data_IF_879890919602
#
_entry.id   IF_879890919602
#
_cell.length_a   1.000
_cell.length_b   1.000
_cell.length_c   1.000
_cell.angle_alpha   90.00
_cell.angle_beta   90.00
_cell.angle_gamma   90.00
#
_symmetry.space_group_name_H-M   'P 1'
#
loop_
_entity.id
_entity.type
_entity.pdbx_description
1 polymer ?
#
# COMPACT_ATOMS: atom_id res chain seq x y z
N UNK A 1 13.97 30.98 -64.71
CA UNK A 1 14.17 29.75 -64.97
C UNK A 1 15.21 29.83 -64.28
N UNK A 2 15.03 28.99 -62.52
CA UNK A 2 15.97 28.64 -61.75
C UNK A 2 16.77 27.22 -62.09
N UNK A 3 18.11 27.47 -61.83
CA UNK A 3 18.78 25.78 -62.55
C UNK A 3 18.37 24.75 -62.13
N UNK A 4 18.65 23.75 -62.41
CA UNK A 4 18.92 22.52 -62.23
C UNK A 4 19.71 21.90 -61.06
N UNK A 5 19.14 21.35 -60.01
CA UNK A 5 20.37 20.23 -58.78
C UNK A 5 21.31 19.53 -59.94
N UNK A 6 22.12 19.33 -58.97
CA UNK A 6 23.03 18.44 -59.10
C UNK A 6 22.97 16.98 -58.11
N UNK A 7 23.29 16.14 -58.71
CA UNK A 7 24.70 15.16 -58.35
C UNK A 7 23.67 13.72 -57.04
N UNK A 8 23.52 12.69 -57.30
CA UNK A 8 23.25 11.11 -57.12
C UNK A 8 24.72 11.06 -56.30
N UNK A 9 24.09 11.20 -54.77
CA UNK A 9 25.71 10.31 -54.10
C UNK A 9 24.82 8.96 -53.60
N UNK A 10 25.22 7.58 -53.93
CA UNK A 10 25.16 6.23 -54.22
C UNK A 10 25.70 5.80 -53.04
N UNK A 11 25.32 4.83 -51.90
CA UNK A 11 25.33 3.57 -51.56
C UNK A 11 26.52 3.88 -49.83
N UNK A 12 25.86 3.77 -49.33
CA UNK A 12 26.45 2.54 -47.64
C UNK A 12 25.54 2.24 -46.62
N UNK A 13 25.91 1.06 -46.51
CA UNK A 13 25.86 0.01 -45.32
C UNK A 13 24.06 0.02 -45.00
N UNK A 14 23.59 -1.04 -45.12
CA UNK A 14 22.00 -1.67 -44.29
C UNK A 14 22.75 -2.55 -43.07
N UNK A 15 22.00 -2.26 -41.88
CA UNK A 15 22.67 -2.70 -40.59
C UNK A 15 22.42 -4.43 -41.24
N UNK A 16 23.55 -4.85 -40.27
CA UNK A 16 23.88 -6.36 -40.79
C UNK A 16 22.48 -7.53 -39.59
N UNK A 17 21.93 -8.28 -40.15
CA UNK A 17 20.77 -9.21 -39.13
C UNK A 17 21.46 -9.33 -38.26
N UNK A 18 20.78 -8.91 -36.70
CA UNK A 18 21.21 -9.13 -35.43
C UNK A 18 20.93 -11.00 -35.28
N UNK A 19 21.51 -11.79 -35.14
CA UNK A 19 21.44 -13.35 -34.92
C UNK A 19 20.93 -13.19 -33.12
N UNK A 20 19.57 -13.23 -33.03
CA UNK A 20 19.36 -13.70 -31.47
C UNK A 20 19.38 -15.23 -31.38
N UNK A 21 20.96 -15.38 -30.79
CA UNK A 21 20.81 -16.97 -29.77
C UNK A 21 19.88 -16.73 -28.80
N UNK A 22 19.01 -17.62 -28.59
CA UNK A 22 18.80 -17.96 -27.66
C UNK A 22 18.97 -18.04 -26.35
N UNK A 23 18.81 -16.91 -25.24
CA UNK A 23 19.06 -17.07 -24.22
C UNK A 23 18.65 -18.33 -23.28
N UNK A 24 19.61 -19.05 -23.33
CA UNK A 24 19.43 -20.71 -22.54
C UNK A 24 19.37 -20.16 -21.49
N UNK A 25 18.13 -20.56 -20.76
CA UNK A 25 17.22 -20.33 -19.34
C UNK A 25 17.99 -21.34 -18.54
N UNK A 26 18.93 -20.99 -17.81
CA UNK A 26 19.47 -21.31 -16.64
C UNK A 26 18.56 -22.34 -15.85
N UNK A 27 18.99 -23.17 -16.14
CA UNK A 27 17.89 -24.69 -15.27
C UNK A 27 17.87 -24.41 -13.94
N UNK A 28 17.10 -23.30 -13.50
CA UNK A 28 17.13 -23.18 -12.04
C UNK A 28 16.51 -24.80 -11.09
N UNK A 29 17.33 -25.63 -10.41
CA UNK A 29 16.86 -26.95 -9.84
C UNK A 29 18.44 -26.98 -9.36
N UNK A 30 19.08 -26.23 -9.04
CA UNK A 30 19.79 -27.00 -7.36
C UNK A 30 19.27 -27.04 -6.30
N UNK A 31 18.65 -28.44 -6.40
CA UNK A 31 17.81 -28.33 -4.98
C UNK A 31 18.07 -27.72 -4.02
N UNK A 32 17.94 -26.84 -3.38
CA UNK A 32 17.30 -25.80 -1.78
C UNK A 32 15.69 -26.85 -1.32
N UNK A 33 16.44 -27.40 -0.32
CA UNK A 33 15.54 -28.36 0.40
C UNK A 33 14.53 -27.29 0.70
N UNK A 34 13.56 -27.86 0.47
CA UNK A 34 12.09 -26.94 0.81
C UNK A 34 12.22 -26.26 2.50
N UNK A 35 12.05 -24.90 3.13
CA UNK A 35 12.10 -24.91 4.22
C UNK A 35 11.45 -25.79 5.61
N UNK A 36 11.33 -26.05 6.53
CA UNK A 36 11.00 -26.51 7.74
C UNK A 36 9.67 -25.93 7.79
N UNK A 37 9.04 -26.76 8.49
CA UNK A 37 7.49 -26.04 8.97
C UNK A 37 7.64 -24.83 10.36
N UNK A 38 9.13 -25.80 11.11
CA UNK A 38 9.54 -25.16 11.63
C UNK A 38 10.22 -23.44 11.33
N UNK A 39 11.11 -23.54 10.11
CA UNK A 39 11.47 -22.26 9.20
C UNK A 39 10.56 -21.21 8.66
N UNK A 40 9.12 -22.03 8.51
CA UNK A 40 8.07 -21.45 7.61
C UNK A 40 7.39 -20.34 8.54
N UNK A 41 7.21 -20.78 10.04
CA UNK A 41 6.88 -20.72 10.82
C UNK A 41 7.59 -19.11 11.84
N UNK A 42 8.62 -18.96 11.57
CA UNK A 42 9.53 -18.21 11.96
C UNK A 42 9.68 -17.05 11.32
N UNK A 43 9.65 -17.19 9.61
CA UNK A 43 9.50 -16.33 8.51
C UNK A 43 8.52 -15.26 8.71
N UNK A 44 6.90 -16.23 9.10
CA UNK A 44 5.95 -15.47 8.83
C UNK A 44 6.30 -14.53 10.37
N UNK A 45 6.36 -15.27 11.65
CA UNK A 45 6.78 -14.35 12.85
C UNK A 45 7.32 -13.32 12.55
N UNK A 46 8.45 -13.14 11.89
CA UNK A 46 9.28 -12.45 11.97
C UNK A 46 9.10 -11.27 10.83
N UNK A 47 7.95 -11.34 9.73
CA UNK A 47 6.85 -10.55 9.09
C UNK A 47 6.17 -9.81 10.29
N UNK A 48 5.21 -10.24 10.88
CA UNK A 48 4.58 -9.55 11.99
C UNK A 48 4.91 -8.90 12.46
N UNK A 49 6.50 -9.37 13.18
CA UNK A 49 7.04 -8.20 13.78
C UNK A 49 7.53 -6.94 13.39
N UNK A 50 8.16 -7.34 12.10
CA UNK A 50 9.31 -6.21 11.69
C UNK A 50 8.32 -5.74 10.27
N UNK A 51 7.54 -5.11 11.04
CA UNK A 51 7.07 -4.68 9.55
C UNK A 51 7.75 -3.58 8.81
N UNK A 52 8.55 -2.78 9.14
CA UNK A 52 9.04 -1.63 8.85
C UNK A 52 10.65 -2.56 7.77
N UNK A 53 10.80 -3.48 7.83
CA UNK A 53 11.97 -3.91 7.20
C UNK A 53 11.45 -5.19 5.88
N UNK A 54 9.96 -4.54 5.70
CA UNK A 54 8.92 -5.42 4.87
C UNK A 54 9.60 -4.81 3.19
N UNK A 55 9.76 -5.59 2.49
CA UNK A 55 9.61 -5.14 0.55
C UNK A 55 8.34 -5.68 -0.17
N UNK A 56 7.73 -6.44 0.29
CA UNK A 56 6.40 -7.28 0.13
C UNK A 56 5.31 -7.25 0.78
N UNK A 57 4.37 -6.27 0.25
CA UNK A 57 3.28 -5.86 0.72
C UNK A 57 1.59 -7.11 -0.17
N UNK A 58 0.65 -6.73 0.58
CA UNK A 58 -0.38 -6.98 -0.37
C UNK A 58 -1.42 -6.25 -0.58
N UNK A 59 -2.35 -6.00 -1.59
CA UNK A 59 -3.34 -5.12 -1.52
C UNK A 59 -4.32 -5.68 -2.63
N UNK A 60 -5.51 -5.56 -2.03
CA UNK A 60 -6.93 -6.07 -2.73
C UNK A 60 -7.16 -5.09 -4.18
N UNK A 61 -7.76 -5.65 -4.88
CA UNK A 61 -8.19 -4.90 -6.02
C UNK A 61 -9.45 -5.71 -6.75
N UNK A 62 -10.07 -5.16 -7.32
CA UNK A 62 -11.44 -6.01 -8.05
C UNK A 62 -10.95 -6.03 -9.70
N UNK A 63 -11.19 -7.54 -9.91
CA UNK A 63 -11.27 -7.72 -11.24
C UNK A 63 -11.17 -7.14 -12.42
N UNK A 64 -12.00 -5.47 -12.36
CA UNK A 64 -12.05 -4.57 -13.56
C UNK A 64 -10.63 -3.63 -13.21
N UNK A 65 -10.28 -3.62 -12.34
CA UNK A 65 -8.77 -2.96 -12.30
C UNK A 65 -7.79 -3.76 -12.26
N UNK A 66 -8.22 -4.70 -12.62
CA UNK A 66 -7.04 -6.10 -12.59
C UNK A 66 -6.67 -5.83 -14.25
N UNK A 67 -8.31 -5.88 -15.12
CA UNK A 67 -8.36 -5.76 -16.19
C UNK A 67 -7.38 -4.48 -16.72
N UNK A 68 -7.60 -3.52 -16.32
CA UNK A 68 -7.62 -2.43 -16.76
C UNK A 68 -5.75 -2.22 -16.25
N UNK A 69 -5.27 -3.22 -15.20
CA UNK A 69 -3.48 -3.30 -15.21
C UNK A 69 -3.21 -3.73 -16.18
N UNK A 70 -4.23 -4.84 -16.89
CA UNK A 70 -3.41 -5.91 -17.84
C UNK A 70 -3.53 -4.71 -18.73
N UNK A 71 -4.34 -3.60 -19.17
CA UNK A 71 -4.08 -3.19 -20.60
C UNK A 71 -3.06 -1.86 -20.28
N UNK A 72 -2.60 -1.98 -19.08
CA UNK A 72 -1.38 -1.11 -19.59
C UNK A 72 -1.62 0.34 -18.53
N UNK A 73 -2.90 0.26 -17.38
CA UNK A 73 -2.93 1.35 -16.38
C UNK A 73 -2.61 1.42 -15.24
N UNK A 74 -1.57 2.86 -14.79
CA UNK A 74 -0.68 2.78 -14.31
C UNK A 74 -1.53 1.78 -12.24
N UNK A 75 -0.33 1.09 -11.63
CA UNK A 75 -0.30 0.70 -10.71
C UNK A 75 -1.22 1.52 -9.39
N UNK A 76 -0.68 2.59 -9.37
CA UNK A 76 -0.97 4.17 -8.48
C UNK A 76 -1.85 4.78 -9.28
N UNK A 77 -3.42 4.61 -9.72
CA UNK A 77 -4.06 5.76 -10.66
C UNK A 77 -5.14 6.47 -9.78
N UNK A 78 -5.55 6.69 -8.79
CA UNK A 78 -6.64 7.35 -8.24
C UNK A 78 -6.09 7.65 -7.11
N UNK A 79 -5.89 9.37 -6.77
CA UNK A 79 -6.06 9.98 -5.53
C UNK A 79 -7.05 10.17 -4.43
N UNK A 80 -8.30 9.98 -4.95
CA UNK A 80 -9.19 9.87 -4.39
C UNK A 80 -10.31 8.85 -4.98
N UNK A 81 -11.49 8.21 -4.34
CA UNK A 81 -12.60 7.35 -4.53
C UNK A 81 -13.67 8.17 -5.00
N UNK A 82 -13.72 8.30 -6.29
CA UNK A 82 -15.34 8.77 -6.55
C UNK A 82 -17.45 8.60 -5.74
N UNK A 83 -16.98 7.58 -4.76
CA UNK A 83 -17.61 8.02 -4.34
C UNK A 83 -17.32 7.59 -2.50
N UNK A 84 -16.22 7.87 -2.32
CA UNK A 84 -15.79 8.01 -0.66
C UNK A 84 -15.03 9.31 -0.58
N UNK A 85 -14.36 9.60 -1.78
CA UNK A 85 -13.57 10.87 -1.34
C UNK A 85 -12.08 10.89 -1.59
N UNK A 86 -11.00 11.29 -0.48
CA UNK A 86 -10.08 11.39 -0.14
C UNK A 86 -9.79 10.31 0.43
N UNK A 87 -9.15 9.71 1.11
CA UNK A 87 -8.72 8.71 1.77
C UNK A 87 -8.59 9.49 3.52
N UNK A 88 -8.79 8.83 4.71
CA UNK A 88 -8.24 9.30 6.15
C UNK A 88 -7.24 9.67 6.22
N UNK A 89 -5.91 9.04 5.37
CA UNK A 89 -5.09 9.36 5.48
C UNK A 89 -4.50 10.86 4.87
N UNK A 90 -5.10 10.86 3.56
CA UNK A 90 -4.72 12.49 3.19
C UNK A 90 -5.09 13.41 3.72
N UNK A 91 -6.64 13.32 4.32
CA UNK A 91 -7.33 14.05 5.45
C UNK A 91 -5.93 14.49 7.03
N UNK A 92 -5.57 13.06 7.32
CA UNK A 92 -4.54 13.15 8.25
C UNK A 92 -3.43 14.54 7.89
N UNK A 93 -2.91 13.72 6.85
CA UNK A 93 -1.47 14.53 6.08
C UNK A 93 -1.95 16.06 5.72
N UNK A 94 -3.18 16.39 5.42
CA UNK A 94 -3.58 17.46 5.05
C UNK A 94 -3.50 18.60 6.49
N UNK A 95 -3.94 17.70 7.35
CA UNK A 95 -4.56 18.63 9.05
C UNK A 95 -2.52 18.98 9.57
N UNK A 96 -2.32 18.06 9.42
CA UNK A 96 -0.41 18.16 10.23
C UNK A 96 -0.15 19.06 9.19
N UNK A 97 -0.26 19.18 8.34
CA UNK A 97 0.40 20.18 7.30
C UNK A 97 -0.04 21.60 7.11
N UNK A 98 -1.28 21.65 7.56
CA UNK A 98 -1.52 23.06 7.84
C UNK A 98 -1.83 23.64 9.40
N UNK A 99 -1.46 22.63 10.34
CA UNK A 99 -2.25 22.94 11.39
C UNK A 99 -1.52 24.63 12.24
N UNK A 100 -2.11 25.42 12.46
CA UNK A 100 -0.99 26.45 12.80
C UNK A 100 -0.43 26.61 14.39
N UNK A 101 0.88 26.85 14.54
CA UNK A 101 1.39 27.02 15.87
C UNK A 101 2.67 25.85 15.97
N UNK A 102 2.84 25.03 15.28
CA UNK A 102 3.61 23.62 15.05
C UNK A 102 4.82 23.76 13.89
N UNK A 103 5.23 24.11 13.90
CA UNK A 103 6.46 25.04 12.40
C UNK A 103 7.67 23.11 12.39
N UNK A 104 8.15 22.47 13.31
CA UNK A 104 9.18 22.05 13.61
C UNK A 104 8.79 20.41 13.16
N UNK A 105 7.31 20.11 13.70
CA UNK A 105 7.05 18.91 13.47
C UNK A 105 6.41 18.75 12.42
N UNK A 106 6.29 19.47 11.20
CA UNK A 106 5.74 19.57 9.75
C UNK A 106 6.33 18.86 8.27
N UNK A 107 8.04 18.92 9.01
CA UNK A 107 8.92 18.11 7.34
C UNK A 107 8.10 16.91 6.67
N UNK A 108 7.49 16.30 7.77
CA UNK A 108 7.25 14.64 6.94
C UNK A 108 5.94 14.79 6.92
N UNK A 109 4.93 15.28 6.95
CA UNK A 109 3.53 15.26 7.10
C UNK A 109 3.28 16.61 5.87
N UNK A 110 4.10 17.05 5.51
CA UNK A 110 4.33 18.53 4.70
C UNK A 110 5.24 17.71 3.08
N UNK A 111 6.22 17.20 3.28
CA UNK A 111 6.00 16.69 2.56
C UNK A 111 5.64 15.17 1.91
N UNK A 112 4.94 14.52 2.63
CA UNK A 112 3.79 13.20 1.44
C UNK A 112 2.78 14.18 1.65
N UNK A 113 2.27 15.37 1.63
CA UNK A 113 1.34 16.13 0.89
C UNK A 113 1.44 16.72 -0.28
N UNK A 114 2.69 16.39 -1.06
CA UNK A 114 2.67 16.65 -2.35
C UNK A 114 1.91 16.16 -3.35
N UNK A 115 1.56 16.25 -4.35
CA UNK A 115 1.25 16.53 -5.50
C UNK A 115 1.87 14.27 -5.82
N UNK A 116 3.23 14.53 -5.91
CA UNK A 116 3.51 13.38 -6.72
C UNK A 116 3.27 11.88 -5.14
N UNK A 117 2.80 12.14 -4.36
CA UNK A 117 2.58 10.95 -3.32
C UNK A 117 0.96 11.27 -3.42
N UNK A 118 -0.18 11.95 -4.14
CA UNK A 118 -1.80 12.29 -4.21
C UNK A 118 -1.76 10.47 -4.68
N UNK A 119 -1.42 9.83 -5.54
CA UNK A 119 -1.88 8.74 -5.78
C UNK A 119 -0.87 7.30 -5.04
N UNK A 120 -2.06 6.45 -4.25
CA UNK A 120 -1.47 5.96 -3.83
C UNK A 120 -2.10 4.85 -3.38
N UNK A 121 -2.03 3.08 -3.20
CA UNK A 121 -2.96 2.55 -2.63
C UNK A 121 -2.32 2.17 -0.88
N UNK A 122 -2.91 1.46 -0.81
CA UNK A 122 -3.57 0.83 0.80
C UNK A 122 -3.11 -0.45 0.78
N UNK A 123 -2.25 -1.12 1.76
CA UNK A 123 -1.39 -2.52 1.65
C UNK A 123 -1.44 -2.81 2.98
N UNK A 124 -0.86 -4.03 3.16
CA UNK A 124 -0.26 -4.75 4.00
C UNK A 124 1.00 -5.55 4.04
N UNK A 125 1.21 -5.77 4.93
CA UNK A 125 2.31 -6.46 5.22
C UNK A 125 2.42 -7.75 5.06
N UNK A 126 1.04 -8.27 5.26
CA UNK A 126 0.81 -10.16 5.23
C UNK A 126 -0.75 -9.72 4.44
N UNK A 127 -0.79 -11.27 3.57
CA UNK A 127 -1.98 -11.52 2.73
C UNK A 127 -3.50 -11.40 3.97
N UNK A 128 -3.22 -11.78 5.12
CA UNK A 128 -4.09 -11.93 5.95
C UNK A 128 -4.55 -10.63 6.69
N UNK A 129 -3.72 -9.46 6.48
CA UNK A 129 -3.93 -8.36 6.95
C UNK A 129 -4.87 -7.72 6.10
N UNK A 130 -4.50 -7.90 4.43
CA UNK A 130 -5.17 -7.56 3.84
C UNK A 130 -7.12 -7.47 3.66
N UNK A 131 -7.02 -8.99 4.21
CA UNK A 131 -8.69 -9.31 3.78
C UNK A 131 -9.64 -8.54 5.34
N UNK A 132 -8.95 -7.83 6.43
CA UNK A 132 -9.73 -7.74 7.38
C UNK A 132 -10.43 -6.52 7.02
N UNK A 133 -9.81 -5.16 6.73
CA UNK A 133 -9.74 -3.68 6.62
C UNK A 133 -10.61 -3.50 7.88
N UNK A 134 -11.26 -2.57 8.07
CA UNK A 134 -12.16 -1.93 8.95
C UNK A 134 -13.64 -2.18 8.56
N UNK A 135 -13.78 -3.41 8.53
CA UNK A 135 -15.41 -3.78 8.84
C UNK A 135 -16.14 -3.34 7.38
N UNK A 136 -15.94 -2.83 6.73
CA UNK A 136 -16.87 -1.95 5.73
C UNK A 136 -17.12 -3.21 4.23
N UNK A 137 -16.90 -4.08 4.30
CA UNK A 137 -16.55 -5.39 3.20
C UNK A 137 -15.43 -5.39 2.50
N UNK A 138 -15.45 -6.58 1.11
CA UNK A 138 -13.82 -6.31 1.08
C UNK A 138 -13.51 -4.78 -0.23
N UNK A 139 -12.24 -5.22 -0.18
CA UNK A 139 -11.92 -4.11 -0.80
C UNK A 139 -11.51 -4.57 -2.20
N UNK A 140 -12.29 -6.30 -2.63
CA UNK A 140 -11.73 -6.35 -3.58
C UNK A 140 -11.84 -8.08 -3.91
N UNK A 141 -11.85 -8.69 -5.08
CA UNK A 141 -12.02 -10.23 -4.85
C UNK A 141 -10.59 -10.33 -5.58
N UNK A 142 -9.46 -10.14 -5.72
CA UNK A 142 -8.03 -9.93 -6.63
C UNK A 142 -7.09 -9.87 -5.19
N UNK A 143 -6.11 -10.51 -5.49
CA UNK A 143 -4.99 -10.49 -4.32
C UNK A 143 -4.14 -9.47 -5.19
N UNK A 144 -3.26 -8.83 -5.20
CA UNK A 144 -2.14 -8.03 -5.70
C UNK A 144 -0.84 -8.25 -4.65
N UNK A 145 0.24 -8.34 -5.11
CA UNK A 145 1.51 -8.97 -4.39
C UNK A 145 2.45 -7.85 -5.09
N UNK A 146 2.61 -7.02 -3.78
CA UNK A 146 3.77 -5.38 -4.76
C UNK A 146 4.91 -5.89 -3.85
N UNK A 147 6.06 -6.12 -4.52
CA UNK A 147 7.64 -6.29 -4.59
C UNK A 147 7.32 -4.24 -4.69
N UNK A 148 9.17 -4.12 -3.40
CA UNK A 148 9.45 -2.95 -3.34
C UNK A 148 10.73 -3.08 -3.97
N UNK A 149 11.18 -2.21 -5.02
CA UNK A 149 12.56 -2.16 -5.40
C UNK A 149 13.97 -2.17 -4.15
N UNK A 150 15.17 -3.06 -4.47
CA UNK A 150 16.03 -2.79 -3.31
C UNK A 150 16.09 -1.71 -2.81
N UNK A 151 16.36 -1.17 -3.09
CA UNK A 151 16.91 0.57 -2.78
C UNK A 151 15.79 1.72 -1.96
N UNK A 152 14.95 0.74 -2.14
CA UNK A 152 13.14 1.56 -1.54
C UNK A 152 13.23 2.07 -0.25
N UNK A 153 12.84 3.22 0.44
CA UNK A 153 12.35 3.46 1.81
C UNK A 153 11.35 3.15 2.53
N UNK A 154 11.37 2.30 3.79
CA UNK A 154 9.85 1.99 4.18
C UNK A 154 10.16 2.99 5.66
N UNK A 155 9.09 3.81 5.68
CA UNK A 155 9.10 4.93 6.59
C UNK A 155 7.93 4.59 7.98
N UNK A 156 8.09 4.58 8.99
CA UNK A 156 7.12 4.07 10.09
C UNK A 156 6.73 5.89 10.50
N UNK A 157 5.58 6.18 10.49
CA UNK A 157 5.42 7.83 10.53
C UNK A 157 4.61 8.09 11.76
N UNK A 158 4.10 6.73 12.70
CA UNK A 158 3.74 7.08 13.88
C UNK A 158 5.02 6.85 14.92
N UNK A 159 6.25 5.70 14.94
CA UNK A 159 7.35 5.88 15.50
C UNK A 159 8.55 6.79 14.85
N UNK A 160 8.08 7.89 13.84
CA UNK A 160 8.85 8.65 12.93
C UNK A 160 10.17 8.52 12.92
N UNK A 161 10.38 7.09 11.78
CA UNK A 161 11.55 6.41 11.68
C UNK A 161 11.88 6.35 10.39
N UNK A 162 12.54 5.79 9.73
CA UNK A 162 12.46 5.32 8.02
C UNK A 162 13.95 4.42 8.39
N UNK A 163 13.69 3.15 7.25
CA UNK A 163 14.73 2.49 7.44
C UNK A 163 14.90 2.31 5.49
N UNK A 164 16.35 3.30 5.67
CA UNK A 164 17.10 3.46 4.62
C UNK A 164 19.03 2.72 4.60
N UNK A 165 18.49 2.05 2.95
CA UNK A 165 19.82 1.17 3.57
C UNK A 165 20.53 0.25 3.77
N UNK A 166 18.89 -0.60 4.62
CA UNK A 166 19.34 -1.46 6.17
C UNK A 166 19.65 -0.59 7.22
N UNK A 167 19.30 0.64 7.77
CA UNK A 167 19.19 1.44 8.99
C UNK A 167 18.56 1.70 9.15
N UNK A 168 17.85 2.06 10.21
CA UNK A 168 17.13 2.85 10.99
C UNK A 168 17.21 4.41 11.06
N UNK A 169 17.16 5.66 10.38
CA UNK A 169 17.50 6.97 10.72
C UNK A 169 15.88 7.52 10.87
N UNK A 170 15.91 9.04 11.39
CA UNK A 170 15.01 9.50 11.39
C UNK A 170 13.91 10.41 10.51
N UNK A 171 12.58 9.80 10.46
CA UNK A 171 11.82 10.00 9.29
C UNK A 171 12.09 11.49 8.30
N UNK A 172 12.95 12.31 9.47
CA UNK A 172 12.79 13.40 8.70
C UNK A 172 14.26 13.41 7.66
N UNK A 173 14.75 12.89 7.36
CA UNK A 173 15.64 12.12 6.50
C UNK A 173 14.64 11.85 4.89
N UNK A 174 13.78 11.68 4.66
CA UNK A 174 13.36 11.80 3.99
C UNK A 174 12.88 12.54 3.02
N UNK A 175 13.00 13.69 3.65
CA UNK A 175 12.94 15.05 3.03
C UNK A 175 14.21 15.24 1.85
N UNK A 176 15.45 14.44 1.77
CA UNK A 176 16.59 14.04 0.92
C UNK A 176 16.58 13.02 -0.14
N UNK A 177 15.38 12.24 0.17
CA UNK A 177 15.41 10.96 -0.60
C UNK A 177 13.96 10.87 -1.20
N UNK A 178 12.72 12.13 -1.43
CA UNK A 178 11.45 12.07 -1.59
C UNK A 178 11.17 10.88 -2.64
N UNK A 179 12.40 11.02 -3.91
CA UNK A 179 11.76 9.80 -5.00
C UNK A 179 12.01 7.76 -4.32
N UNK A 180 13.05 8.20 -3.43
CA UNK A 180 12.84 6.84 -2.64
C UNK A 180 12.04 6.13 -1.90
N UNK A 181 11.06 6.94 -1.27
CA UNK A 181 10.19 6.67 -0.12
C UNK A 181 9.13 5.08 -1.14
N UNK A 182 8.83 4.21 -0.92
CA UNK A 182 8.08 3.12 -1.23
C UNK A 182 6.75 2.78 -0.78
N UNK A 183 7.27 2.49 0.89
CA UNK A 183 6.04 2.56 1.67
C UNK A 183 5.91 3.29 2.98
N UNK A 184 4.85 3.85 3.64
CA UNK A 184 4.73 4.23 4.69
C UNK A 184 3.42 3.83 5.65
N UNK A 185 4.13 3.11 7.16
CA UNK A 185 3.49 2.40 8.33
C UNK A 185 2.60 4.08 8.70
N UNK A 186 0.97 4.03 8.44
CA UNK A 186 0.33 4.81 8.73
C UNK A 186 -0.31 4.80 10.02
N UNK A 187 -1.19 4.00 10.52
CA UNK A 187 -2.27 3.38 11.38
C UNK A 187 -1.67 2.13 12.61
N UNK A 188 -1.92 2.84 14.07
CA UNK A 188 -1.95 2.09 15.40
C UNK A 188 -2.40 0.61 15.47
N UNK A 189 -2.58 0.09 16.96
CA UNK A 189 -2.29 -0.85 17.48
C UNK A 189 -3.09 -2.36 16.30
N UNK A 190 -2.54 -3.27 15.87
CA UNK A 190 -2.88 -4.31 15.25
C UNK A 190 -2.62 -4.74 13.47
N UNK A 191 -3.29 -4.57 12.71
CA UNK A 191 -3.24 -4.28 11.07
C UNK A 191 -2.52 -2.98 10.93
N UNK A 192 -1.23 -3.18 10.55
CA UNK A 192 -0.93 -1.78 9.88
C UNK A 192 -0.79 -1.70 8.33
N UNK A 193 -2.17 -0.85 8.59
CA UNK A 193 -2.35 -0.54 7.19
C UNK A 193 -1.14 0.54 6.32
N UNK A 194 -0.57 -0.27 5.35
CA UNK A 194 0.45 0.85 4.88
C UNK A 194 0.20 1.56 3.15
N UNK A 195 0.14 2.36 3.15
CA UNK A 195 0.48 3.71 1.96
C UNK A 195 1.55 3.12 1.24
N UNK A 196 1.15 2.86 -0.07
CA UNK A 196 2.57 2.79 -1.06
C UNK A 196 2.00 4.31 -2.05
N UNK A 197 2.73 5.11 -1.91
CA UNK A 197 2.47 6.22 -2.23
C UNK A 197 3.85 6.06 -3.41
N UNK A 198 4.88 5.41 -4.02
CA UNK A 198 5.72 5.71 -5.24
C UNK A 198 5.58 4.62 -6.11
N UNK A 199 4.75 4.99 -7.57
CA UNK A 199 5.13 3.45 -8.16
C UNK A 199 6.38 3.32 -8.79
N UNK A 200 7.36 4.53 -8.78
CA UNK A 200 8.83 4.38 -9.27
C UNK A 200 9.37 3.20 -8.38
N UNK A 201 9.22 3.16 -6.96
CA UNK A 201 9.67 2.20 -6.00
C UNK A 201 9.15 0.70 -6.06
N UNK A 202 8.19 0.86 -6.95
CA UNK A 202 7.42 -0.81 -7.04
C UNK A 202 8.43 -1.54 -8.13
N UNK A 203 8.83 -2.51 -7.94
CA UNK A 203 9.67 -3.64 -8.78
C UNK A 203 8.52 -4.09 -9.48
N UNK A 204 7.88 -4.85 -9.04
CA UNK A 204 7.06 -5.81 -9.73
C UNK A 204 5.66 -5.91 -9.07
N UNK A 205 4.59 -6.01 -9.65
CA UNK A 205 3.28 -6.45 -8.51
C UNK A 205 2.61 -7.58 -9.73
N UNK A 206 2.27 -8.48 -8.76
CA UNK A 206 1.91 -9.64 -9.47
C UNK A 206 0.08 -9.93 -8.82
N UNK A 207 -0.48 -11.04 -9.45
CA UNK A 207 -1.78 -11.18 -9.36
C UNK A 207 -1.95 -12.82 -9.64
N UNK A 208 -2.81 -13.55 -8.68
CA UNK A 208 -3.19 -14.82 -9.31
C UNK A 208 -1.72 -15.78 -9.70
N UNK A 209 -0.98 -16.25 -8.85
CA UNK A 209 0.50 -17.05 -8.85
C UNK A 209 0.77 -17.81 -8.08
N UNK A 210 1.66 -19.03 -8.49
CA UNK A 210 1.70 -19.78 -7.10
C UNK A 210 2.42 -19.10 -5.92
N UNK A 211 3.28 -18.15 -6.48
CA UNK A 211 4.08 -17.16 -5.17
C UNK A 211 2.52 -17.22 -4.40
N UNK A 212 1.67 -16.44 -4.36
CA UNK A 212 0.86 -15.97 -4.34
C UNK A 212 0.04 -17.06 -2.68
N UNK A 213 -0.20 -18.18 -4.06
CA UNK A 213 -0.76 -19.40 -3.56
C UNK A 213 -0.52 -20.03 -2.12
N UNK A 214 1.23 -20.01 -2.23
CA UNK A 214 2.08 -20.79 -1.36
C UNK A 214 1.88 -19.34 -0.09
N UNK A 215 2.39 -18.36 -0.15
CA UNK A 215 2.29 -17.12 0.88
C UNK A 215 0.86 -17.47 1.71
N UNK A 216 -0.06 -17.68 0.80
CA UNK A 216 -1.63 -17.46 1.44
C UNK A 216 -1.57 -19.25 2.21
N UNK A 217 -0.91 -20.06 1.80
CA UNK A 217 -0.78 -21.45 2.00
C UNK A 217 -0.09 -21.50 3.65
N UNK A 218 0.74 -21.11 3.29
CA UNK A 218 2.05 -20.60 4.81
C UNK A 218 1.13 -19.74 6.07
N UNK A 219 0.66 -18.76 5.37
CA UNK A 219 -0.02 -18.05 6.23
C UNK A 219 -1.04 -18.85 7.38
N UNK A 220 -2.26 -19.31 6.13
CA UNK A 220 -3.09 -20.27 7.00
C UNK A 220 -2.81 -21.25 7.63
N UNK A 221 -1.88 -21.84 7.77
CA UNK A 221 -1.10 -23.10 8.70
C UNK A 221 -0.51 -22.04 9.65
N UNK A 222 0.03 -21.10 9.60
CA UNK A 222 0.56 -20.55 10.77
C UNK A 222 -0.84 -20.02 11.57
N UNK A 223 -1.43 -19.13 10.87
CA UNK A 223 -3.00 -19.14 11.91
C UNK A 223 -3.82 -20.45 12.29
N UNK A 224 -3.53 -21.14 11.65
CA UNK A 224 -4.00 -22.78 12.29
C UNK A 224 -3.23 -22.94 13.38
N UNK A 225 -2.02 -23.13 13.41
CA UNK A 225 -1.08 -23.20 14.52
C UNK A 225 -1.63 -22.15 15.95
N UNK A 226 -1.76 -20.96 15.41
CA UNK A 226 -2.31 -19.90 16.33
C UNK A 226 -3.91 -20.40 16.98
N UNK A 227 -4.81 -21.09 16.21
CA UNK A 227 -5.51 -21.03 16.76
C UNK A 227 -6.11 -22.51 17.78
N UNK A 228 -5.17 -23.43 17.62
CA UNK A 228 -5.14 -24.86 18.00
C UNK A 228 -4.14 -24.66 19.14
N UNK A 229 -3.47 -23.32 20.11
CA UNK A 229 -3.11 -23.26 21.10
C UNK A 229 -1.52 -23.67 21.18
N UNK A 230 -0.46 -23.35 19.67
CA UNK A 230 0.75 -24.15 19.98
C UNK A 230 1.03 -22.59 20.70
N UNK A 231 2.36 -23.29 22.11
CA UNK A 231 2.51 -22.56 22.71
C UNK A 231 3.63 -21.11 22.42
N UNK A 232 4.33 -21.86 21.29
CA UNK A 232 5.33 -20.71 20.44
C UNK A 232 4.65 -19.39 19.72
N UNK A 233 3.08 -19.70 19.60
CA UNK A 233 2.36 -18.66 18.91
C UNK A 233 1.41 -17.94 19.66
N UNK A 234 1.30 -18.16 20.71
CA UNK A 234 0.84 -17.08 22.07
C UNK A 234 1.61 -15.55 22.49
N UNK A 235 2.74 -15.33 22.10
CA UNK A 235 3.31 -14.48 22.26
C UNK A 235 2.99 -13.70 20.83
N UNK A 236 3.02 -14.00 19.73
CA UNK A 236 2.23 -13.23 18.35
C UNK A 236 0.90 -12.92 18.87
N UNK A 237 0.18 -13.56 19.60
CA UNK A 237 -1.46 -13.34 20.06
C UNK A 237 -0.98 -11.33 20.80
N UNK A 238 0.12 -11.54 20.93
CA UNK A 238 0.25 -10.24 22.26
C UNK A 238 0.21 -9.32 21.08
N UNK A 239 1.50 -9.70 20.21
CA UNK A 239 1.61 -8.62 18.83
C UNK A 239 0.39 -8.44 17.94
N UNK A 240 -0.46 -9.44 18.47
CA UNK A 240 -1.87 -9.49 17.55
C UNK A 240 -3.30 -8.75 18.56
N UNK A 241 -2.79 -8.42 19.93
CA UNK A 241 -3.85 -8.18 21.10
C UNK A 241 -4.30 -6.55 21.15
N UNK A 242 -3.36 -5.97 21.03
CA UNK A 242 -3.98 -4.65 19.81
C UNK A 242 -5.48 -4.16 19.29
N UNK A 243 -4.75 -5.33 18.18
CA UNK A 243 -6.19 -5.26 17.00
C UNK A 243 -7.54 -5.74 17.44
N UNK A 244 -8.84 -4.99 17.30
CA UNK A 244 -10.04 -5.65 17.74
C UNK A 244 -10.78 -6.77 16.96
N UNK A 245 -10.16 -7.77 16.26
CA UNK A 245 -10.76 -8.80 15.82
C UNK A 245 -9.89 -10.42 15.77
N UNK A 246 -8.78 -9.78 17.21
CA UNK A 246 -7.86 -11.45 17.56
C UNK A 246 -8.26 -11.92 18.78
N UNK A 247 -9.67 -12.22 18.83
CA UNK A 247 -10.06 -13.05 19.59
C UNK A 247 -10.30 -14.36 19.10
N UNK A 248 -9.47 -15.30 19.60
CA UNK A 248 -9.96 -16.69 18.85
C UNK A 248 -11.09 -17.00 18.01
N UNK A 249 -11.92 -16.32 18.22
CA UNK A 249 -13.34 -16.31 17.78
C UNK A 249 -13.71 -15.56 16.53
N UNK A 250 -12.74 -14.37 16.15
CA UNK A 250 -12.78 -14.08 15.33
C UNK A 250 -11.99 -14.73 14.06
N UNK A 251 -11.13 -15.73 14.66
CA UNK A 251 -9.91 -16.17 13.69
C UNK A 251 -10.74 -17.60 12.72
N UNK A 252 -11.65 -17.79 13.17
CA UNK A 252 -12.69 -18.69 12.34
C UNK A 252 -13.21 -18.45 10.96
N UNK A 253 -13.69 -17.45 10.94
CA UNK A 253 -14.02 -16.98 9.91
C UNK A 253 -13.45 -16.43 9.11
N UNK A 254 -12.35 -15.84 9.14
CA UNK A 254 -11.11 -15.94 8.56
C UNK A 254 -10.45 -16.89 7.65
N UNK A 255 -9.94 -17.75 8.22
CA UNK A 255 -9.56 -18.72 8.41
C UNK A 255 -10.27 -19.49 6.85
N UNK A 256 -11.57 -19.23 7.20
CA UNK A 256 -12.86 -19.84 6.14
C UNK A 256 -13.01 -18.56 4.70
N UNK A 257 -12.65 -17.69 4.93
CA UNK A 257 -12.38 -16.36 3.85
C UNK A 257 -10.93 -16.36 3.01
N UNK A 258 -10.10 -17.25 3.82
CA UNK A 258 -8.81 -17.70 2.81
C UNK A 258 -8.73 -18.45 2.17
N UNK A 259 -9.42 -19.54 3.02
CA UNK A 259 -9.56 -20.99 2.03
C UNK A 259 -10.79 -20.81 0.75
N UNK A 260 -11.63 -19.80 0.93
CA UNK A 260 -12.27 -19.51 -0.28
C UNK A 260 -11.79 -18.80 -1.07
N UNK A 261 -10.80 -17.78 -0.76
CA UNK A 261 -9.83 -16.83 -1.61
C UNK A 261 -9.13 -18.30 -2.55
N UNK A 262 -8.57 -19.01 -1.91
CA UNK A 262 -7.37 -19.74 -2.19
C UNK A 262 -8.35 -21.10 -3.42
N UNK A 263 -9.17 -21.29 -2.86
CA UNK A 263 -10.28 -22.11 -3.65
C UNK A 263 -10.62 -21.61 -4.70
N UNK A 264 -10.86 -20.29 -5.21
CA UNK A 264 -11.62 -19.28 -6.00
C UNK A 264 -10.69 -18.32 -7.03
N UNK A 265 -9.11 -18.35 -6.22
CA UNK A 265 -8.08 -18.07 -7.21
C UNK A 265 -8.51 -18.27 -8.17
N UNK A 266 -7.78 -16.85 -9.72
CA UNK A 266 -8.14 -17.02 -10.98
C UNK A 266 -6.95 -17.53 -11.18
N UNK A 267 -6.92 -18.39 -12.12
CA UNK A 267 -5.90 -19.11 -12.62
C UNK A 267 -4.67 -18.40 -13.52
N UNK A 268 -5.00 -16.98 -14.51
CA UNK A 268 -4.45 -16.29 -15.12
C UNK A 268 -2.96 -15.91 -14.07
N UNK A 269 -2.11 -15.92 -14.38
CA UNK A 269 -1.21 -15.10 -13.50
C UNK A 269 -1.12 -13.56 -14.04
N UNK A 270 -0.71 -12.83 -13.16
CA UNK A 270 -0.43 -11.47 -13.83
C UNK A 270 0.88 -11.15 -13.25
N UNK A 271 2.09 -10.76 -13.96
CA UNK A 271 2.80 -10.10 -13.58
C UNK A 271 3.61 -8.65 -14.42
N UNK A 272 3.99 -7.00 -13.59
CA UNK A 272 3.96 -6.29 -14.01
C UNK A 272 4.78 -4.79 -13.84
N UNK A 273 5.90 -4.74 -13.94
CA UNK A 273 7.08 -4.07 -13.29
C UNK A 273 6.90 -2.73 -14.10
N UNK A 274 6.44 -1.53 -13.33
CA UNK A 274 6.13 -0.39 -13.38
C UNK A 274 7.35 0.54 -13.73
N UNK A 275 7.67 1.27 -14.57
CA UNK A 275 9.00 2.05 -15.37
C UNK A 275 8.66 3.51 -14.96
N UNK A 276 7.94 3.97 -13.95
CA UNK A 276 7.16 5.38 -13.74
C UNK A 276 8.65 6.07 -13.57
N UNK A 277 9.05 7.18 -13.81
CA UNK A 277 9.77 8.41 -13.14
C UNK A 277 9.15 9.37 -11.93
N UNK A 278 9.35 9.14 -10.66
CA UNK A 278 8.89 10.08 -9.58
C UNK A 278 9.16 11.35 -10.28
N UNK A 279 8.08 12.40 -9.80
CA UNK A 279 8.10 13.65 -9.42
C UNK A 279 7.36 13.84 -8.61
N UNK A 280 7.82 14.85 -7.33
CA UNK A 280 7.18 15.45 -6.33
C UNK A 280 5.85 16.30 -6.63
N UNK A 281 6.43 17.19 -7.58
CA UNK A 281 5.30 18.01 -7.87
C UNK A 281 4.90 19.38 -6.76
N UNK A 282 4.06 19.85 -6.84
CA UNK A 282 3.81 20.95 -5.71
C UNK A 282 2.94 20.65 -4.61
N UNK A 283 3.21 21.05 -3.56
CA UNK A 283 2.19 21.23 -2.53
C UNK A 283 0.71 20.96 -3.06
N UNK A 284 0.02 20.34 -2.31
CA UNK A 284 -1.12 19.73 -2.56
C UNK A 284 -2.03 21.53 -1.45
N UNK A 285 -3.23 21.25 -1.96
CA UNK A 285 -4.04 22.87 -1.11
C UNK A 285 -4.85 21.65 0.08
N UNK A 286 -5.22 22.54 0.97
CA UNK A 286 -5.31 21.91 2.15
C UNK A 286 -7.11 21.35 1.89
N UNK A 287 -7.33 20.39 2.47
CA UNK A 287 -8.58 19.77 2.29
C UNK A 287 -9.23 20.37 3.25
N UNK A 288 -10.69 20.43 2.96
CA UNK A 288 -11.83 20.95 3.01
C UNK A 288 -11.82 19.82 4.29
N UNK A 289 -12.17 20.60 5.84
CA UNK A 289 -12.65 19.60 6.49
C UNK A 289 -13.65 19.48 7.20
N UNK A 290 -15.05 18.71 7.51
CA UNK A 290 -16.20 19.28 8.01
C UNK A 290 -15.88 19.18 9.76
N UNK A 291 -15.59 20.50 10.20
CA UNK A 291 -15.25 20.45 11.48
C UNK A 291 -16.08 20.17 12.14
N UNK A 292 -16.28 19.16 12.92
CA UNK A 292 -17.45 19.19 13.82
C UNK A 292 -17.72 20.36 15.03
N UNK A 293 -18.27 21.19 15.15
CA UNK A 293 -18.27 22.46 16.46
C UNK A 293 -18.33 21.71 17.91
N UNK A 294 -19.19 20.59 17.88
CA UNK A 294 -18.94 19.54 18.76
C UNK A 294 -18.13 19.14 19.76
N UNK A 295 -17.76 20.07 20.80
CA UNK A 295 -16.61 19.68 21.85
C UNK A 295 -16.92 18.24 22.27
N UNK A 296 -17.11 17.34 22.01
CA UNK A 296 -16.63 16.18 22.67
C UNK A 296 -15.24 16.16 23.58
N UNK A 297 -15.48 15.96 24.76
CA UNK A 297 -14.52 16.05 26.15
C UNK A 297 -14.16 14.25 25.69
N UNK A 298 -12.94 14.00 25.08
CA UNK A 298 -12.12 12.76 24.69
C UNK A 298 -11.92 12.70 26.36
N UNK A 299 -11.79 11.86 27.04
CA UNK A 299 -11.83 11.91 28.26
C UNK A 299 -10.63 11.27 28.17
N UNK A 300 -9.49 11.99 29.21
CA UNK A 300 -7.88 12.00 29.16
C UNK A 300 -7.84 10.64 29.82
N UNK A 301 -7.44 9.76 29.49
CA UNK A 301 -7.36 8.39 29.82
C UNK A 301 -5.90 7.73 28.68
N UNK A 302 -4.43 8.22 29.21
CA UNK A 302 -3.59 7.98 28.64
C UNK A 302 -3.08 8.66 27.49
N UNK A 303 -1.99 9.66 27.70
CA UNK A 303 -1.29 10.53 26.89
C UNK A 303 -0.85 10.07 26.15
N UNK A 304 -0.08 8.86 25.98
CA UNK A 304 0.88 7.97 25.22
C UNK A 304 0.60 7.97 23.61
N UNK A 305 -0.80 7.77 23.59
CA UNK A 305 -1.39 7.74 21.85
C UNK A 305 -2.36 9.08 21.22
N UNK A 306 -1.32 9.87 20.60
CA UNK A 306 -2.84 11.36 19.97
C UNK A 306 -4.03 10.19 19.35
N UNK A 307 -4.95 10.55 20.49
CA UNK A 307 -6.38 9.72 19.99
C UNK A 307 -6.91 11.04 18.40
N UNK A 308 -6.81 10.01 17.18
CA UNK A 308 -6.94 10.54 15.97
C UNK A 308 -8.53 10.90 15.93
N UNK A 309 -9.16 11.75 16.28
CA UNK A 309 -10.73 11.77 15.87
C UNK A 309 -10.89 11.69 14.49
N UNK A 310 -11.41 10.59 14.52
CA UNK A 310 -11.70 10.32 12.97
C UNK A 310 -13.01 11.19 12.39
N UNK A 311 -12.93 12.41 11.69
CA UNK A 311 -13.95 13.09 11.50
C UNK A 311 -14.70 12.54 9.98
N UNK A 312 -15.75 13.15 10.09
CA UNK A 312 -16.47 12.57 9.09
C UNK A 312 -16.12 12.95 7.49
N UNK A 313 -16.23 12.25 6.42
CA UNK A 313 -15.62 12.19 5.33
C UNK A 313 -17.28 12.38 4.35
N UNK A 314 -16.94 13.55 3.83
CA UNK A 314 -18.24 13.88 2.36
C UNK A 314 -17.52 13.14 1.09
N UNK A 315 -18.49 12.92 0.29
CA UNK A 315 -18.36 12.50 -0.72
C UNK A 315 -18.26 13.74 -1.77
N UNK A 316 -17.70 13.72 -2.91
CA UNK A 316 -17.59 14.88 -3.96
C UNK A 316 -18.79 15.65 -3.93
N UNK A 317 -20.17 14.97 -4.33
CA UNK A 317 -20.99 15.46 -4.28
C UNK A 317 -21.94 16.11 -3.12
N UNK A 318 -21.74 16.31 -1.72
CA UNK A 318 -21.93 16.44 -0.76
C UNK A 318 -21.54 17.61 0.03
N UNK A 319 -22.16 18.48 0.31
CA UNK A 319 -21.53 19.66 1.21
C UNK A 319 -21.78 19.17 2.76
N UNK A 320 -20.46 19.55 3.19
CA UNK A 320 -20.88 19.43 4.60
C UNK A 320 -21.90 20.89 5.24
N UNK A 321 -22.51 20.09 5.99
CA UNK A 321 -23.81 21.11 6.81
C UNK A 321 -23.02 21.72 8.36
N UNK A 322 -22.60 22.77 8.25
CA UNK A 322 -21.41 23.04 9.69
C UNK A 322 -22.39 22.96 10.77
N UNK A 323 -23.58 22.31 10.94
CA UNK A 323 -24.08 21.75 12.34
C UNK A 323 -24.46 20.75 12.34
N UNK A 324 -24.40 19.66 11.77
CA UNK A 324 -25.38 17.99 11.84
C UNK A 324 -23.75 16.85 11.82
N UNK A 325 -22.69 17.48 11.42
CA UNK A 325 -21.96 16.46 11.04
C UNK A 325 -22.10 15.56 9.58
N UNK A 326 -23.53 15.70 8.58
CA UNK A 326 -23.97 15.39 8.29
C UNK A 326 -23.33 15.67 6.46
N UNK A 327 -22.91 15.05 6.04
CA UNK A 327 -22.67 15.17 4.74
C UNK A 327 -24.04 15.28 3.63
N UNK A 328 -24.31 16.42 3.17
CA UNK A 328 -25.75 16.01 2.53
C UNK A 328 -25.55 16.25 0.90
N UNK A 329 -26.03 15.97 -0.03
CA UNK A 329 -26.18 16.32 -1.22
C UNK A 329 -26.08 18.09 -1.73
N UNK A 330 -25.16 18.21 -2.41
CA UNK A 330 -25.32 19.39 -2.64
C UNK A 330 -26.47 19.67 -3.59
N UNK A 331 -27.37 20.69 -3.39
CA UNK A 331 -28.73 20.90 -3.68
C UNK A 331 -28.25 21.52 -5.46
N UNK A 332 -29.04 20.45 -6.21
CA UNK A 332 -29.16 21.07 -8.29
C UNK A 332 -28.92 22.75 -7.81
N UNK A 333 -28.51 23.55 -8.39
CA UNK A 333 -29.29 24.75 -8.53
C UNK A 333 -30.18 25.13 -9.15
N UNK A 334 -30.40 24.28 -9.98
CA UNK A 334 -31.63 24.10 -11.25
C UNK A 334 -32.97 23.38 -10.12
N UNK A 335 -32.77 22.97 -9.75
CA UNK A 335 -34.30 22.48 -8.27
C UNK A 335 -34.94 23.04 -7.70
#
# INVERSE_FOLDING_TARGET
PPPSPPGALDVDAGPAPVVTEPLANPSADAGVASPSDAERREALRNRYLAPATARVFYTWTTPEQLAALRAGERVLSRESSPEKGHAGFDHLLSQLTYQPGVEEDREVPSLLFHAGYAKKRFAWHTAFGAILGLGAGPYGSVLLRVTLKPNAVVSDFIAETAVVDGKTVPARELGKLPERLGAIYYEGPGYHEIVLPNESMIEEVTANNDTIRRELEDELFFLQGIREGDLRTRELAHAFVGAPPYTMEALAPYLASLRTFLDHMPAEPFVRRPSVAFQLGAKRAQLAFCRSTGRKRVATHDVSHPVYVMQVQCAPTNACRPNHDVCRPVPDPFQ
#
